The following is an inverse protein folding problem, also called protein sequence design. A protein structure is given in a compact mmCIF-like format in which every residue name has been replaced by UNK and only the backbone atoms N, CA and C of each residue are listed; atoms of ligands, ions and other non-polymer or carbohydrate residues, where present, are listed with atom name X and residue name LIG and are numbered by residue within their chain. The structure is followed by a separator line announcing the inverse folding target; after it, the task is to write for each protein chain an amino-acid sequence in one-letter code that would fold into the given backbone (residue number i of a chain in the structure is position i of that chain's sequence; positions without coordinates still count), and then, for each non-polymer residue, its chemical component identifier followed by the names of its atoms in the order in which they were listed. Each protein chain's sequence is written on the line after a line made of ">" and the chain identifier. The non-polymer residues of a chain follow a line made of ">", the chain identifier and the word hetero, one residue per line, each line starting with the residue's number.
data_IF_359768839528
#
_entry.id   IF_359768839528
#
_cell.length_a   1.000
_cell.length_b   1.000
_cell.length_c   1.000
_cell.angle_alpha   90.00
_cell.angle_beta   90.00
_cell.angle_gamma   90.00
#
_symmetry.space_group_name_H-M   'P 1'
#
loop_
_entity.id
_entity.type
_entity.pdbx_description
1 polymer ?
#
# COMPACT_ATOMS: atom_id res chain seq x y z
N UNK A 1 2.81 3.69 -3.14
CA UNK A 1 3.96 3.40 -1.73
C UNK A 1 3.92 3.99 -0.33
N UNK A 2 3.63 5.03 -0.56
CA UNK A 2 3.26 6.06 1.05
C UNK A 2 2.03 5.07 1.96
N UNK A 3 1.15 4.98 1.12
CA UNK A 3 0.06 3.64 1.71
C UNK A 3 0.91 2.50 3.02
N UNK A 4 1.88 2.22 2.31
CA UNK A 4 2.09 0.71 2.41
C UNK A 4 3.15 0.99 3.41
N UNK A 5 4.47 1.98 3.20
CA UNK A 5 5.74 2.23 4.09
C UNK A 5 5.58 3.36 4.97
N UNK A 6 4.15 4.28 5.04
CA UNK A 6 3.78 4.94 6.44
C UNK A 6 3.58 4.00 7.60
N UNK A 7 3.15 2.58 7.16
CA UNK A 7 2.82 2.16 8.54
C UNK A 7 3.95 1.80 8.97
N UNK A 8 4.88 1.77 8.51
CA UNK A 8 6.55 1.35 9.47
C UNK A 8 7.20 2.20 10.36
N UNK A 9 6.45 3.29 10.19
CA UNK A 9 7.15 4.76 10.59
C UNK A 9 7.20 4.66 12.36
N UNK A 10 7.99 4.96 13.26
CA UNK A 10 8.69 4.84 14.53
C UNK A 10 6.98 5.90 15.21
N UNK A 11 6.75 5.13 16.22
CA UNK A 11 5.18 5.99 16.96
C UNK A 11 4.19 5.91 16.22
N UNK A 12 4.51 5.49 14.61
CA UNK A 12 2.92 5.29 13.80
C UNK A 12 2.05 4.73 14.21
N UNK A 13 0.87 5.10 14.48
CA UNK A 13 -0.16 4.19 14.90
C UNK A 13 -1.05 2.74 14.70
N UNK A 14 -0.18 2.89 12.60
CA UNK A 14 -0.36 1.07 12.15
C UNK A 14 0.80 0.31 12.47
N UNK A 15 1.66 0.95 12.91
CA UNK A 15 3.18 -0.16 13.27
C UNK A 15 2.45 -0.87 14.46
N UNK A 16 2.77 -1.51 14.82
CA UNK A 16 1.96 -2.79 15.75
C UNK A 16 3.29 -3.84 16.14
N UNK A 17 4.56 -3.75 15.56
CA UNK A 17 5.37 -4.46 15.93
C UNK A 17 6.90 -3.85 16.56
N UNK A 18 6.41 -2.22 17.10
CA UNK A 18 7.71 -1.48 17.55
C UNK A 18 8.95 -1.74 16.60
N UNK A 19 8.26 -1.60 15.35
CA UNK A 19 10.18 -1.52 14.32
C UNK A 19 10.32 0.77 14.57
N UNK A 20 11.60 0.31 14.42
CA UNK A 20 12.20 1.45 14.77
C UNK A 20 13.38 1.76 13.72
N UNK A 21 13.39 2.69 12.91
CA UNK A 21 14.75 3.23 11.98
C UNK A 21 14.77 4.68 11.58
N UNK A 22 15.42 5.49 12.52
CA UNK A 22 15.92 6.78 11.99
C UNK A 22 15.90 7.09 10.52
N UNK A 23 16.76 6.30 9.74
CA UNK A 23 17.23 6.32 8.05
C UNK A 23 15.41 6.47 7.48
N UNK A 24 15.19 4.99 7.82
CA UNK A 24 13.55 5.05 7.48
C UNK A 24 12.96 6.26 7.48
N UNK A 25 12.41 6.64 8.66
CA UNK A 25 11.96 7.80 9.33
C UNK A 25 11.81 8.94 8.18
N UNK A 26 13.68 8.77 8.21
CA UNK A 26 13.85 10.53 7.55
C UNK A 26 13.35 10.42 5.74
N UNK A 27 13.73 9.27 5.42
CA UNK A 27 13.16 8.71 3.90
C UNK A 27 11.76 9.30 3.64
N UNK A 28 11.17 8.28 4.71
CA UNK A 28 9.60 8.59 4.56
C UNK A 28 9.33 10.14 4.89
N UNK A 29 9.47 10.97 5.74
CA UNK A 29 9.44 12.33 5.96
C UNK A 29 9.59 12.90 4.62
N UNK A 30 11.03 13.15 3.80
CA UNK A 30 11.21 13.80 3.14
C UNK A 30 10.36 13.38 1.79
N UNK A 31 9.91 12.40 0.94
CA UNK A 31 9.00 12.07 0.56
C UNK A 31 7.58 12.84 0.61
N UNK A 32 7.37 13.26 1.84
CA UNK A 32 6.13 13.79 1.71
C UNK A 32 6.46 15.17 2.31
N UNK A 33 7.81 15.80 2.46
CA UNK A 33 7.87 17.15 2.66
C UNK A 33 8.98 17.10 0.93
N UNK A 34 10.07 17.99 1.29
CA UNK A 34 11.38 17.76 0.37
C UNK A 34 10.65 17.48 -1.45
N UNK A 35 10.98 16.54 -1.11
CA UNK A 35 11.31 15.40 -2.10
C UNK A 35 9.41 15.14 -3.11
N UNK A 36 8.52 16.34 -2.35
CA UNK A 36 7.31 16.00 -2.95
C UNK A 36 6.78 16.38 -3.74
N UNK A 37 7.75 17.57 -4.39
CA UNK A 37 7.44 17.98 -5.94
C UNK A 37 8.16 17.09 -6.86
N UNK A 38 9.83 16.73 -6.50
CA UNK A 38 10.55 16.09 -7.47
C UNK A 38 10.27 14.93 -7.12
N UNK A 39 9.46 14.04 -8.66
CA UNK A 39 9.01 13.01 -8.77
C UNK A 39 10.12 11.97 -8.75
N UNK A 40 10.92 11.77 -9.28
CA UNK A 40 12.52 11.25 -9.40
C UNK A 40 12.72 10.58 -8.31
N UNK A 41 13.65 11.90 -7.40
CA UNK A 41 14.02 11.64 -6.45
C UNK A 41 12.67 11.07 -5.64
N UNK A 42 11.88 11.22 -5.33
CA UNK A 42 10.43 10.75 -4.44
C UNK A 42 10.48 9.10 -4.36
N UNK A 43 10.52 8.93 -5.89
CA UNK A 43 10.52 7.49 -5.87
C UNK A 43 11.55 7.04 -6.04
N UNK A 44 13.16 7.38 -5.81
CA UNK A 44 14.39 6.71 -5.21
C UNK A 44 14.12 6.93 -3.96
N UNK A 45 13.81 7.39 -3.27
CA UNK A 45 13.35 7.67 -1.76
C UNK A 45 12.66 6.35 -0.83
N UNK A 46 11.31 6.33 -2.14
CA UNK A 46 10.61 5.34 -1.67
C UNK A 46 11.38 3.74 -1.91
N UNK A 47 11.88 3.48 -2.88
CA UNK A 47 12.95 2.07 -2.82
C UNK A 47 13.54 2.05 -2.07
N UNK A 48 14.76 3.46 -2.13
CA UNK A 48 15.80 3.06 -0.59
C UNK A 48 15.00 3.01 1.07
N UNK A 49 13.79 3.01 0.76
CA UNK A 49 12.91 2.80 2.34
C UNK A 49 12.68 1.64 2.40
N UNK A 50 11.98 0.81 1.20
CA UNK A 50 12.02 0.01 1.09
C UNK A 50 12.82 -1.44 1.05
N UNK A 51 13.75 -1.23 0.69
CA UNK A 51 15.22 -1.69 0.63
C UNK A 51 15.50 -1.98 1.95
N UNK A 52 15.55 -0.80 3.16
CA UNK A 52 15.76 -1.19 4.67
C UNK A 52 15.21 -1.91 5.02
N UNK A 53 13.33 -1.53 5.03
CA UNK A 53 12.60 -2.28 5.99
C UNK A 53 12.63 -3.76 5.15
N UNK A 54 13.42 -4.02 4.32
CA UNK A 54 13.02 -5.63 3.25
C UNK A 54 14.38 -6.54 3.63
N UNK A 55 15.26 -5.64 3.49
CA UNK A 55 16.64 -6.43 3.18
C UNK A 55 17.40 -6.25 4.05
N UNK A 56 17.40 -5.10 4.46
CA UNK A 56 18.62 -4.56 5.40
C UNK A 56 18.27 -5.06 6.70
N UNK A 57 16.62 -4.38 7.46
CA UNK A 57 16.54 -4.82 9.02
C UNK A 57 15.46 -5.92 8.48
N UNK A 58 15.08 -6.67 7.49
CA UNK A 58 14.33 -7.74 7.25
C UNK A 58 12.75 -7.74 8.42
N UNK A 59 12.68 -6.51 8.66
CA UNK A 59 11.15 -5.94 9.42
C UNK A 59 10.13 -7.26 9.33
N UNK A 60 9.81 -7.37 7.88
CA UNK A 60 8.54 -8.02 7.72
C UNK A 60 8.57 -8.90 6.28
N UNK A 61 8.06 -9.94 6.46
CA UNK A 61 8.45 -11.06 5.38
C UNK A 61 7.54 -11.07 4.52
N UNK A 62 7.38 -10.48 3.27
CA UNK A 62 6.45 -10.53 2.36
C UNK A 62 5.74 -12.04 1.75
N UNK A 63 4.70 -12.41 1.80
CA UNK A 63 4.65 -14.01 0.98
C UNK A 63 3.90 -13.89 -0.09
N UNK A 64 3.35 -12.56 -0.65
CA UNK A 64 2.23 -13.24 -1.95
C UNK A 64 1.96 -11.55 -2.26
N UNK A 65 1.28 -11.55 -3.53
CA UNK A 65 1.00 -10.30 -4.00
C UNK A 65 -0.82 -10.90 -4.57
N UNK A 66 -1.62 -10.20 -3.95
CA UNK A 66 -3.00 -11.29 -3.47
C UNK A 66 -3.66 -10.88 -5.11
N UNK A 67 -4.16 -11.90 -5.34
CA UNK A 67 -5.03 -11.87 -6.77
C UNK A 67 -6.24 -12.41 -6.43
N UNK A 68 -7.55 -11.97 -6.97
CA UNK A 68 -9.25 -12.20 -7.00
C UNK A 68 -9.53 -13.06 -8.05
N UNK A 69 -9.55 -14.46 -7.52
CA UNK A 69 -10.77 -15.27 -8.53
C UNK A 69 -12.11 -15.29 -7.40
N UNK A 70 -13.04 -15.34 -8.69
CA UNK A 70 -14.30 -15.57 -7.93
C UNK A 70 -15.10 -15.91 -8.95
N UNK A 71 -16.61 -16.65 -8.70
CA UNK A 71 -17.48 -16.90 -9.83
C UNK A 71 -18.77 -15.73 -9.69
N UNK A 72 -19.09 -15.56 -10.68
CA UNK A 72 -20.15 -14.33 -10.81
C UNK A 72 -21.05 -15.19 -11.51
N UNK A 73 -22.61 -15.15 -11.47
CA UNK A 73 -23.81 -15.58 -12.08
C UNK A 73 -23.77 -14.65 -12.89
N UNK A 74 -23.85 -15.30 -14.35
CA UNK A 74 -23.69 -14.50 -15.65
C UNK A 74 -25.39 -13.66 -15.57
N UNK A 75 -26.05 -13.82 -14.55
CA UNK A 75 -27.43 -12.31 -14.54
C UNK A 75 -27.03 -11.54 -13.61
N UNK A 76 -25.87 -11.59 -12.99
CA UNK A 76 -25.21 -9.98 -11.75
C UNK A 76 -24.79 -9.19 -12.92
N UNK A 77 -25.12 -8.01 -13.21
CA UNK A 77 -24.66 -6.83 -13.79
C UNK A 77 -24.07 -6.04 -13.23
N UNK A 78 -23.44 -5.27 -13.77
CA UNK A 78 -22.83 -3.57 -12.87
C UNK A 78 -22.00 -3.85 -11.65
N UNK A 79 -21.58 -4.70 -11.31
CA UNK A 79 -20.77 -4.80 -9.99
C UNK A 79 -19.09 -4.42 -9.82
N UNK A 80 -18.83 -3.24 -9.61
CA UNK A 80 -17.91 -2.68 -9.89
C UNK A 80 -16.38 -3.00 -8.57
N UNK A 81 -15.65 -3.72 -9.51
CA UNK A 81 -14.42 -3.60 -8.57
C UNK A 81 -13.61 -3.03 -8.29
N UNK A 82 -13.34 -2.21 -7.60
CA UNK A 82 -12.19 -1.29 -7.20
C UNK A 82 -10.61 -2.14 -7.00
N UNK A 83 -9.91 -1.31 -7.41
CA UNK A 83 -8.07 -1.74 -6.87
C UNK A 83 -7.90 -1.22 -5.70
N UNK A 84 -8.34 -0.52 -5.08
CA UNK A 84 -8.19 0.22 -3.81
C UNK A 84 -9.42 0.48 -3.02
N UNK A 85 -9.47 0.31 -1.58
CA UNK A 85 -10.32 0.49 -0.28
C UNK A 85 -11.91 0.72 -1.19
N UNK A 86 -12.55 -0.35 -0.42
CA UNK A 86 -13.98 -0.15 -0.66
C UNK A 86 -14.09 -1.66 -1.90
N UNK A 87 -13.49 -2.86 -2.20
CA UNK A 87 -13.20 -3.39 -3.14
C UNK A 87 -14.47 -3.16 -4.11
N UNK A 88 -16.09 -3.78 -3.20
CA UNK A 88 -17.22 -4.30 -4.23
C UNK A 88 -17.58 -3.05 -4.51
N UNK A 89 -18.42 -2.15 -5.32
CA UNK A 89 -19.42 -1.07 -5.49
C UNK A 89 -21.06 -2.11 -6.01
N UNK A 90 -21.75 -1.75 -5.00
CA UNK A 90 -23.13 -2.67 -5.57
C UNK A 90 -24.07 -1.56 -6.55
N UNK A 91 -23.59 -0.12 -6.39
CA UNK A 91 -24.73 0.76 -6.20
C UNK A 91 -25.31 0.80 -7.88
N UNK A 92 -24.25 0.36 -8.60
CA UNK A 92 -24.71 0.11 -10.09
C UNK A 92 -25.01 -1.55 -10.15
N UNK A 93 -25.55 -1.77 -9.66
CA UNK A 93 -25.53 -3.47 -9.23
C UNK A 93 -27.08 -4.00 -9.95
N UNK A 94 -27.31 -4.88 -10.90
CA UNK A 94 -28.49 -5.42 -11.08
C UNK A 94 -28.96 -6.52 -11.35
N UNK A 95 -30.08 -7.48 -11.25
CA UNK A 95 -30.40 -8.71 -12.11
C UNK A 95 -30.96 -8.58 -12.80
N UNK A 96 -30.39 -9.06 -14.41
CA UNK A 96 -31.16 -9.54 -15.54
C UNK A 96 -31.77 -10.49 -15.16
N UNK A 97 -33.07 -10.70 -16.10
CA UNK A 97 -33.74 -12.08 -16.10
C UNK A 97 -33.29 -13.26 -17.00
#
# INVERSE_FOLDING_TARGET
>A
PTTFLNMFVTDGSFNKMSYSNKKYDELIEKTSSTLATDLPARWKAFQDAEKILLEDDAAIAPIFQSGLVYLERPTVKGVVIRPFAGIYSYKWASITE
#
